data_IF_090110034779
#
_entry.id   IF_090110034779
#
_cell.length_a   1.000
_cell.length_b   1.000
_cell.length_c   1.000
_cell.angle_alpha   90.00
_cell.angle_beta   90.00
_cell.angle_gamma   90.00
#
_symmetry.space_group_name_H-M   'P 1'
#
loop_
_entity.id
_entity.type
_entity.pdbx_description
1 polymer ?
#
# COMPACT_ATOMS: atom_id res chain seq x y z
N UNK A 1 7.36 -12.89 11.38
CA UNK A 1 6.39 -12.11 11.67
C UNK A 1 7.13 -10.73 11.60
N UNK A 2 6.81 -9.81 10.72
CA UNK A 2 6.93 -8.68 10.06
C UNK A 2 7.19 -7.41 11.97
N UNK A 3 7.83 -6.57 11.90
CA UNK A 3 7.94 -5.27 12.95
C UNK A 3 7.31 -4.49 12.52
N UNK A 4 7.83 -3.91 11.09
CA UNK A 4 6.86 -3.06 10.56
C UNK A 4 5.69 -2.97 10.09
N UNK A 5 5.62 -4.27 9.76
CA UNK A 5 3.43 -4.30 9.49
C UNK A 5 2.96 -4.57 10.53
N UNK A 6 3.36 -5.05 11.83
CA UNK A 6 2.59 -4.59 12.97
C UNK A 6 2.49 -3.31 13.81
N UNK A 7 3.89 -2.83 13.60
CA UNK A 7 3.92 -1.14 14.36
C UNK A 7 2.78 -0.38 13.30
N UNK A 8 2.55 -0.60 11.91
CA UNK A 8 2.02 0.10 11.19
C UNK A 8 0.37 -0.24 10.90
N UNK A 9 0.16 -1.43 11.39
CA UNK A 9 -1.49 -2.05 11.77
C UNK A 9 -1.67 -1.54 13.69
N UNK A 10 -0.88 -1.46 14.23
CA UNK A 10 -1.53 -0.34 15.84
C UNK A 10 -1.64 0.60 15.08
N UNK A 11 -1.32 1.80 14.79
CA UNK A 11 -1.25 3.00 13.97
C UNK A 11 -2.12 4.04 12.97
N UNK A 12 -2.30 2.72 12.21
CA UNK A 12 -3.19 3.21 11.03
C UNK A 12 -4.88 2.53 11.70
N UNK A 13 -5.71 3.80 11.20
CA UNK A 13 -7.23 3.40 10.88
C UNK A 13 -7.41 1.99 9.82
N UNK A 14 -7.06 1.67 8.75
CA UNK A 14 -7.32 0.34 8.41
C UNK A 14 -6.34 -0.25 8.78
N UNK A 15 -6.06 -1.43 8.20
CA UNK A 15 -5.32 -2.71 8.21
C UNK A 15 -4.27 -2.91 7.26
N UNK A 16 -3.01 -4.13 7.92
CA UNK A 16 -1.66 -3.88 7.51
C UNK A 16 -1.78 -5.45 7.35
N UNK A 17 -1.73 -5.97 6.15
CA UNK A 17 -1.25 -7.37 5.17
C UNK A 17 -0.22 -7.88 5.27
N UNK A 18 0.49 -8.89 5.68
CA UNK A 18 2.15 -9.81 5.30
C UNK A 18 1.60 -10.94 5.49
N UNK A 19 0.57 -11.60 5.39
CA UNK A 19 0.47 -13.09 5.21
C UNK A 19 0.96 -13.60 3.85
N UNK A 20 1.18 -14.62 3.58
CA UNK A 20 1.26 -14.77 2.07
C UNK A 20 0.22 -15.16 1.02
N UNK A 21 -0.84 -15.52 1.62
CA UNK A 21 -1.78 -15.43 0.45
C UNK A 21 -2.24 -14.17 -0.29
N UNK A 22 -2.15 -13.60 0.84
CA UNK A 22 -2.36 -11.54 0.84
C UNK A 22 -1.53 -11.05 -0.28
N UNK A 23 -0.29 -11.24 -0.04
CA UNK A 23 0.65 -10.77 -0.90
C UNK A 23 1.00 -11.42 -2.02
N UNK A 24 0.36 -12.67 -2.17
CA UNK A 24 0.29 -13.36 -3.85
C UNK A 24 -0.82 -12.71 -4.45
N UNK A 25 -1.71 -12.30 -4.06
CA UNK A 25 -3.07 -11.70 -4.75
C UNK A 25 -2.60 -10.26 -5.45
N UNK A 26 -1.54 -9.35 -4.70
CA UNK A 26 -1.14 -8.46 -5.55
C UNK A 26 0.31 -8.48 -6.30
N UNK A 27 0.94 -9.35 -6.26
CA UNK A 27 2.45 -9.53 -6.86
C UNK A 27 2.59 -9.14 -8.79
N UNK A 28 1.41 -9.07 -9.33
CA UNK A 28 0.95 -9.00 -10.53
C UNK A 28 -0.02 -7.81 -10.99
N UNK A 29 -0.06 -7.30 -12.05
CA UNK A 29 -1.12 -6.58 -13.29
C UNK A 29 -1.22 -7.12 -13.81
N UNK A 30 -1.90 -6.59 -14.47
CA UNK A 30 -2.50 -7.01 -15.78
C UNK A 30 -1.13 -6.92 -16.97
N UNK A 31 -0.34 -6.55 -16.34
CA UNK A 31 1.25 -6.96 -17.27
C UNK A 31 1.69 -8.46 -17.12
N UNK A 32 2.96 -8.46 -17.36
CA UNK A 32 4.29 -9.00 -17.74
C UNK A 32 5.01 -9.59 -16.33
N UNK A 33 4.96 -8.84 -15.41
CA UNK A 33 5.66 -8.09 -14.10
C UNK A 33 5.17 -8.84 -13.22
N UNK A 34 6.10 -9.67 -12.46
CA UNK A 34 6.13 -9.99 -11.21
C UNK A 34 7.00 -9.38 -10.18
N UNK A 35 6.19 -8.81 -8.99
CA UNK A 35 7.19 -8.21 -8.24
C UNK A 35 5.89 -8.35 -6.71
N UNK A 36 6.86 -9.12 -6.08
CA UNK A 36 5.37 -8.97 -4.80
C UNK A 36 6.30 -7.88 -3.62
N UNK A 37 5.06 -7.77 -3.13
CA UNK A 37 5.16 -6.77 -1.67
C UNK A 37 5.95 -7.36 -0.80
N UNK A 38 6.50 -6.26 0.42
CA UNK A 38 6.73 -7.10 1.57
C UNK A 38 5.15 -6.87 2.65
N UNK A 39 4.59 -6.28 1.97
CA UNK A 39 3.21 -5.69 2.88
C UNK A 39 2.20 -5.09 2.15
N UNK A 40 1.18 -5.06 2.40
CA UNK A 40 -0.05 -4.47 2.06
C UNK A 40 -0.43 -3.44 3.14
N UNK A 41 -0.71 -2.14 2.71
CA UNK A 41 -1.44 -1.14 3.97
C UNK A 41 -3.13 -0.97 2.90
N UNK A 42 -3.75 -1.54 3.44
CA UNK A 42 -5.43 -1.04 3.28
C UNK A 42 -5.72 0.30 3.42
N UNK A 43 -5.76 1.30 2.91
CA UNK A 43 -5.92 2.70 3.95
C UNK A 43 -7.59 2.92 4.12
N UNK A 44 -7.70 3.39 5.24
CA UNK A 44 -8.94 3.68 5.44
C UNK A 44 -9.17 5.23 5.02
N UNK A 45 -8.08 5.85 4.98
CA UNK A 45 -8.61 7.32 4.91
C UNK A 45 -7.35 8.12 4.68
N UNK A 46 -6.89 9.48 4.45
CA UNK A 46 -5.87 10.05 4.08
C UNK A 46 -4.57 10.01 4.92
N UNK A 47 -5.08 10.07 6.03
CA UNK A 47 -4.49 10.42 7.69
C UNK A 47 -3.34 9.16 7.49
N UNK A 48 -3.87 7.68 6.80
CA UNK A 48 -3.09 6.63 6.63
C UNK A 48 -2.09 6.73 5.82
N UNK A 49 -2.51 7.08 4.66
CA UNK A 49 -1.29 7.50 3.80
C UNK A 49 -0.48 8.45 3.92
N UNK A 50 -0.67 9.70 4.79
CA UNK A 50 0.42 10.77 5.49
C UNK A 50 0.93 9.42 6.63
N UNK A 51 0.78 9.06 7.41
CA UNK A 51 1.40 8.75 8.22
C UNK A 51 2.69 6.88 7.44
N UNK A 52 2.01 6.35 6.61
CA UNK A 52 3.03 5.16 5.95
C UNK A 52 3.85 6.60 5.49
N UNK A 53 3.51 7.36 4.25
CA UNK A 53 4.80 8.02 4.14
C UNK A 53 5.45 8.92 4.95
N UNK A 54 5.05 9.60 6.05
CA UNK A 54 5.75 10.10 7.50
C UNK A 54 7.43 8.96 8.16
N UNK A 55 6.74 7.67 7.99
CA UNK A 55 7.04 6.28 8.64
C UNK A 55 8.27 6.04 8.00
N UNK A 56 7.68 5.86 6.05
CA UNK A 56 8.90 5.90 5.57
C UNK A 56 10.03 6.99 5.79
N UNK A 57 9.88 8.06 5.21
CA UNK A 57 10.92 9.35 5.57
C UNK A 57 11.56 8.96 6.03
N UNK A 58 10.97 9.15 7.50
CA UNK A 58 12.10 8.79 9.03
C UNK A 58 12.76 7.70 9.07
N UNK A 59 12.22 6.54 8.09
CA UNK A 59 13.37 5.31 7.92
C UNK A 59 14.39 5.34 7.35
N UNK A 60 13.91 6.12 5.99
CA UNK A 60 14.66 6.87 4.97
C UNK A 60 16.08 7.36 5.62
N UNK A 61 15.65 8.56 6.46
CA UNK A 61 16.90 9.43 6.94
C UNK A 61 17.63 8.90 7.90
N UNK A 62 17.64 7.52 8.40
CA UNK A 62 18.30 6.41 9.05
C UNK A 62 18.92 5.63 8.24
N UNK A 63 18.74 5.52 7.11
CA UNK A 63 19.80 4.56 6.39
C UNK A 63 18.72 3.26 5.54
N UNK A 64 17.44 3.13 6.23
CA UNK A 64 16.77 2.46 5.97
C UNK A 64 15.46 2.61 4.64
N UNK A 65 15.61 2.37 3.51
CA UNK A 65 15.27 2.86 2.28
C UNK A 65 13.78 1.57 2.66
N UNK A 66 12.82 2.12 2.67
CA UNK A 66 11.35 1.11 2.19
C UNK A 66 10.26 1.40 1.51
N UNK A 67 10.60 1.43 -0.25
CA UNK A 67 9.90 1.66 -1.02
C UNK A 67 8.51 1.40 -0.51
N UNK A 68 7.63 2.53 -1.15
CA UNK A 68 6.03 2.43 -1.58
C UNK A 68 5.57 2.75 -2.77
N UNK A 69 4.55 2.17 -3.25
CA UNK A 69 3.84 2.59 -4.43
C UNK A 69 2.31 2.25 -4.35
N UNK A 70 2.05 2.51 -4.97
CA UNK A 70 -0.07 2.90 -4.97
C UNK A 70 -0.44 1.71 -6.14
N UNK A 71 -1.42 1.33 -5.58
CA UNK A 71 -1.81 0.39 -6.22
C UNK A 71 -3.64 0.65 -5.98
N UNK A 72 -4.44 0.81 -7.19
CA UNK A 72 -6.08 0.68 -7.50
C UNK A 72 -6.25 -0.86 -7.62
N UNK A 73 -6.90 -1.17 -9.00
CA UNK A 73 -7.48 -2.34 -9.13
C UNK A 73 -6.76 -3.17 -9.40
N UNK A 74 -5.15 -2.63 -9.72
CA UNK A 74 -4.09 -3.18 -10.46
C UNK A 74 -4.10 -3.79 -11.94
N UNK A 75 -5.02 -2.80 -12.17
CA UNK A 75 -4.86 -2.87 -14.04
C UNK A 75 -4.32 -2.47 -14.91
N UNK A 76 -2.99 -1.70 -14.38
CA UNK A 76 -1.83 -1.90 -15.53
C UNK A 76 -1.14 -2.52 -16.16
N UNK A 77 -0.45 -2.35 -17.17
CA UNK A 77 0.19 -2.77 -18.36
C UNK A 77 1.66 -2.96 -18.04
N UNK A 78 1.96 -2.16 -17.78
CA UNK A 78 3.61 -1.66 -17.74
C UNK A 78 4.06 -2.13 -16.19
N UNK A 79 3.16 -2.69 -15.58
CA UNK A 79 3.94 -3.04 -13.89
C UNK A 79 3.81 -2.02 -13.20
N UNK A 80 3.15 -0.45 -13.35
CA UNK A 80 3.62 0.44 -12.58
C UNK A 80 2.40 0.48 -11.04
N UNK A 81 1.90 -0.49 -11.22
CA UNK A 81 0.85 -0.95 -10.14
C UNK A 81 1.53 -2.44 -9.12
N UNK A 82 2.41 -2.92 -9.66
CA UNK A 82 3.21 -4.05 -8.79
C UNK A 82 4.58 -3.67 -8.25
N UNK A 83 5.30 -4.10 -7.36
CA UNK A 83 6.77 -3.18 -6.42
C UNK A 83 7.31 -4.16 -5.57
N UNK A 84 8.16 -4.13 -5.32
CA UNK A 84 8.77 -4.29 -3.62
C UNK A 84 8.52 -3.48 -2.75
N UNK A 85 8.16 -3.48 -1.13
CA UNK A 85 8.55 -2.72 0.05
C UNK A 85 7.04 -2.66 0.28
N UNK A 86 6.17 -1.71 0.04
CA UNK A 86 4.36 -1.34 0.83
C UNK A 86 3.87 -0.98 -0.54
N UNK A 87 2.88 -1.48 -0.54
CA UNK A 87 1.58 -1.55 -1.64
C UNK A 87 0.43 -0.97 -0.26
N UNK A 88 0.33 0.34 -1.17
CA UNK A 88 -0.55 1.16 -0.58
C UNK A 88 -2.09 0.94 -1.02
N UNK A 89 -2.86 -0.06 -0.94
CA UNK A 89 -4.53 -0.13 -1.43
C UNK A 89 -5.00 0.32 -1.13
N UNK A 90 -5.38 1.47 -2.09
CA UNK A 90 -7.11 2.37 -2.10
C UNK A 90 -8.26 2.05 -2.25
N UNK A 91 -8.23 0.53 -3.18
CA UNK A 91 -9.84 0.00 -3.42
C UNK A 91 -10.36 -0.32 -2.14
N UNK A 92 -10.12 -1.20 -1.19
CA UNK A 92 -10.68 -1.72 -0.78
C UNK A 92 -11.16 -1.14 0.12
N UNK A 93 -11.27 0.27 1.57
CA UNK A 93 -11.95 0.98 2.09
C UNK A 93 -11.90 2.77 1.52
N UNK A 94 -11.13 3.07 0.71
CA UNK A 94 -11.62 4.32 0.11
C UNK A 94 -11.95 4.25 -1.35
N UNK A 95 -13.17 4.13 -1.22
CA UNK A 95 -14.16 3.90 -2.10
C UNK A 95 -15.06 4.77 -1.83
N UNK A 96 -15.29 5.52 -0.85
CA UNK A 96 -16.66 6.56 -0.53
C UNK A 96 -16.54 7.60 -1.67
N UNK A 97 -17.94 8.12 -2.12
CA UNK A 97 -17.67 9.30 -3.11
C UNK A 97 -18.21 10.57 -1.53
N UNK A 98 -17.74 11.62 -1.17
CA UNK A 98 -17.54 12.77 -0.65
C UNK A 98 -18.46 13.60 -0.80
N UNK A 99 -18.58 13.99 -2.47
CA UNK A 99 -19.22 15.13 -2.46
C UNK A 99 -19.24 15.33 -4.32
N UNK A 100 -20.01 15.51 -5.11
CA UNK A 100 -19.89 15.71 -6.77
C UNK A 100 -20.78 17.66 -6.90
N UNK A 101 -19.66 18.05 -7.08
CA UNK A 101 -20.17 19.53 -7.74
C UNK A 101 -21.44 19.58 -8.99
N UNK A 102 -22.20 19.61 -9.05
CA UNK A 102 -23.23 19.02 -10.33
C UNK A 102 -22.94 20.24 -11.37
N UNK A 103 -22.31 21.39 -11.09
CA UNK A 103 -22.44 22.71 -11.57
C UNK A 103 -24.14 23.03 -11.36
#
# INVERSE_FOLDING_TARGET
MNKVAKYLNEHLSGEVASQDFALSQVEVDNGLLARRPEMIVRAANMNDIRKVMRFCSQLAEKGHVLPVFVRGCGNDETGAATNKGIAIDEKTYMNRVVGIDPR
#
